data_IF_849674445938
#
_entry.id   IF_849674445938
#
_cell.length_a   1.000
_cell.length_b   1.000
_cell.length_c   1.000
_cell.angle_alpha   90.00
_cell.angle_beta   90.00
_cell.angle_gamma   90.00
#
_symmetry.space_group_name_H-M   'P 1'
#
loop_
_entity.id
_entity.type
_entity.pdbx_description
1 polymer ?
#
# COMPACT_ATOMS: atom_id res chain seq x y z
N UNK A 1 -59.70 5.00 24.80
CA UNK A 1 -59.65 5.90 25.95
C UNK A 1 -57.93 5.28 25.91
N UNK A 2 -56.30 5.62 25.93
CA UNK A 2 -56.34 6.90 26.07
C UNK A 2 -55.34 7.48 24.99
N UNK A 3 -54.48 7.72 24.48
CA UNK A 3 -53.42 8.23 23.41
C UNK A 3 -52.46 8.83 24.65
N UNK A 4 -51.58 7.89 24.59
CA UNK A 4 -49.51 8.59 24.90
C UNK A 4 -48.94 8.57 23.58
N UNK A 5 -48.65 10.35 23.10
CA UNK A 5 -48.29 11.00 21.95
C UNK A 5 -46.57 10.85 22.93
N UNK A 6 -45.74 10.37 22.31
CA UNK A 6 -43.97 10.88 22.08
C UNK A 6 -43.35 11.84 23.15
N UNK A 7 -42.51 11.48 23.76
CA UNK A 7 -40.94 12.47 23.31
C UNK A 7 -40.20 12.07 23.89
N UNK A 8 -38.90 11.22 23.67
CA UNK A 8 -37.41 11.42 23.55
C UNK A 8 -36.63 12.24 22.79
N UNK A 9 -36.56 13.40 22.97
CA UNK A 9 -35.73 14.69 21.65
C UNK A 9 -34.17 13.88 21.57
N UNK A 10 -33.90 13.90 20.22
CA UNK A 10 -32.56 13.74 19.65
C UNK A 10 -32.35 14.83 20.00
N UNK A 11 -31.01 14.90 21.16
CA UNK A 11 -30.63 16.24 20.66
C UNK A 11 -29.87 16.28 19.55
N UNK A 12 -30.30 17.34 18.81
CA UNK A 12 -30.00 17.87 16.97
C UNK A 12 -28.36 18.44 17.77
N UNK A 13 -27.21 17.98 16.33
CA UNK A 13 -26.23 18.59 16.74
C UNK A 13 -26.18 19.55 15.94
N UNK A 14 -26.45 20.60 16.47
CA UNK A 14 -26.09 22.08 15.61
C UNK A 14 -25.16 22.21 15.55
N UNK A 15 -23.72 22.09 14.26
CA UNK A 15 -22.77 22.48 13.90
C UNK A 15 -23.20 24.41 13.85
N UNK A 16 -22.62 24.98 14.51
CA UNK A 16 -22.44 26.01 14.09
C UNK A 16 -21.50 26.54 13.36
N UNK A 17 -21.77 27.18 12.03
CA UNK A 17 -20.74 27.57 11.14
C UNK A 17 -20.66 28.95 11.32
N UNK A 18 -19.43 29.33 11.77
CA UNK A 18 -18.89 30.64 12.14
C UNK A 18 -17.00 31.04 11.66
N UNK A 19 -16.85 31.85 10.66
CA UNK A 19 -16.07 31.83 10.13
C UNK A 19 -15.11 33.13 10.96
N UNK A 20 -13.52 32.99 11.23
CA UNK A 20 -13.17 34.06 11.70
C UNK A 20 -11.71 33.65 11.27
N UNK A 21 -10.64 34.73 10.61
CA UNK A 21 -9.27 34.41 11.00
C UNK A 21 -8.40 35.12 12.03
N UNK A 22 -7.64 34.53 12.55
CA UNK A 22 -6.20 34.77 13.42
C UNK A 22 -5.23 33.69 13.71
N UNK A 23 -4.07 34.10 13.25
CA UNK A 23 -3.32 33.37 13.57
C UNK A 23 -2.97 32.52 14.76
N UNK A 24 -3.01 31.41 14.97
CA UNK A 24 -2.60 29.95 15.67
C UNK A 24 -1.83 28.95 14.99
N UNK A 25 -0.74 29.02 15.28
CA UNK A 25 0.27 27.48 14.50
C UNK A 25 -0.20 26.30 15.26
N UNK A 26 -0.53 25.41 14.38
CA UNK A 26 -0.66 24.48 14.17
C UNK A 26 0.03 23.10 15.13
N UNK A 27 0.11 22.45 16.44
CA UNK A 27 0.69 21.75 16.87
C UNK A 27 0.70 20.44 15.66
N UNK A 28 2.38 20.61 15.68
CA UNK A 28 3.12 19.76 14.58
C UNK A 28 2.60 18.49 15.11
N UNK A 29 1.16 17.46 14.38
CA UNK A 29 1.21 16.15 14.53
C UNK A 29 2.53 15.23 14.81
N UNK A 30 2.48 14.53 15.09
CA UNK A 30 4.05 13.40 14.81
C UNK A 30 3.54 12.38 13.82
N UNK A 31 3.96 12.51 12.44
CA UNK A 31 4.08 11.49 11.81
C UNK A 31 4.24 9.89 12.17
N UNK A 32 2.82 9.47 12.92
CA UNK A 32 3.37 8.10 13.70
C UNK A 32 3.56 7.41 12.23
N UNK A 33 4.87 6.84 11.88
CA UNK A 33 5.16 6.23 11.62
C UNK A 33 4.61 4.50 11.18
N UNK A 34 4.20 4.46 9.76
CA UNK A 34 3.89 3.27 9.52
C UNK A 34 4.17 1.47 10.20
N UNK A 35 4.27 1.27 11.61
CA UNK A 35 4.82 0.40 11.45
C UNK A 35 5.37 -0.84 10.48
N UNK A 36 3.29 -0.93 9.92
CA UNK A 36 2.97 -1.93 9.03
C UNK A 36 4.06 -1.94 8.11
N UNK A 37 4.40 -0.56 7.29
CA UNK A 37 5.11 -0.55 6.16
C UNK A 37 6.37 -1.38 6.48
N UNK A 38 7.04 -1.28 7.49
CA UNK A 38 8.54 -1.61 7.71
C UNK A 38 8.44 -3.38 8.13
N UNK A 39 7.58 -3.88 8.08
CA UNK A 39 7.62 -5.21 8.91
C UNK A 39 7.61 -6.23 8.00
N UNK A 40 7.13 -5.80 6.38
CA UNK A 40 7.52 -6.61 5.12
C UNK A 40 8.37 -6.22 4.70
N UNK A 41 9.50 -5.44 4.53
CA UNK A 41 10.58 -5.55 3.97
C UNK A 41 11.41 -6.52 4.57
N UNK A 42 11.47 -7.28 5.86
CA UNK A 42 12.42 -8.19 6.26
C UNK A 42 12.37 -9.54 5.73
N UNK A 43 11.43 -9.98 4.98
CA UNK A 43 11.21 -11.45 4.70
C UNK A 43 12.12 -11.74 3.68
N UNK A 44 13.12 -10.81 3.27
CA UNK A 44 13.77 -11.11 1.46
C UNK A 44 14.73 -9.64 1.69
N UNK A 45 16.00 -10.16 2.33
CA UNK A 45 17.36 -9.09 2.11
C UNK A 45 17.81 -8.90 0.62
N UNK A 46 16.95 -9.79 0.07
CA UNK A 46 17.59 -10.06 -1.60
C UNK A 46 16.44 -9.02 -2.41
N UNK A 47 15.61 -8.59 -1.66
CA UNK A 47 14.39 -7.26 -2.17
C UNK A 47 14.59 -6.27 -1.88
N UNK A 48 15.24 -5.56 -1.18
CA UNK A 48 15.80 -4.27 -0.61
C UNK A 48 15.66 -3.11 -2.38
N UNK A 49 15.24 -2.01 -1.85
CA UNK A 49 14.85 -1.01 -2.86
C UNK A 49 15.94 -0.73 -3.69
N UNK A 50 15.74 -0.70 -4.90
CA UNK A 50 17.36 -0.40 -5.51
C UNK A 50 17.97 0.61 -5.68
N UNK A 51 18.83 1.21 -5.68
CA UNK A 51 19.78 2.61 -5.55
C UNK A 51 19.08 3.51 -5.94
N UNK A 52 18.96 4.39 -6.13
CA UNK A 52 18.15 5.83 -6.83
C UNK A 52 19.66 6.57 -7.55
N UNK A 53 19.16 7.14 -8.84
CA UNK A 53 20.73 7.64 -9.57
C UNK A 53 21.78 8.77 -8.43
N UNK A 54 20.76 9.34 -7.33
CA UNK A 54 21.63 10.15 -6.26
C UNK A 54 22.34 9.47 -5.49
N UNK A 55 22.11 7.93 -5.42
CA UNK A 55 22.51 7.21 -4.39
C UNK A 55 23.85 6.32 -5.02
N UNK A 56 23.88 6.50 -6.71
CA UNK A 56 25.17 5.53 -7.55
C UNK A 56 25.92 6.88 -7.25
N UNK A 57 25.53 8.24 -7.64
CA UNK A 57 26.48 9.39 -7.59
C UNK A 57 27.18 9.79 -6.74
N UNK A 58 26.63 9.34 -5.46
CA UNK A 58 27.05 9.70 -4.31
C UNK A 58 28.29 8.79 -4.00
N UNK A 59 27.75 7.38 -4.60
CA UNK A 59 28.67 6.10 -4.16
C UNK A 59 30.44 6.46 -4.93
N UNK A 60 30.00 7.22 -6.23
CA UNK A 60 31.11 7.76 -6.93
C UNK A 60 32.11 9.05 -6.79
N UNK A 61 31.18 9.80 -6.13
CA UNK A 61 31.72 11.04 -5.44
C UNK A 61 32.18 11.88 -4.19
N UNK A 62 31.80 10.72 -3.37
CA UNK A 62 30.98 10.81 -2.16
C UNK A 62 33.35 10.61 -1.56
N UNK A 63 33.56 9.30 -1.72
CA UNK A 63 35.20 9.19 -1.42
C UNK A 63 36.14 10.33 -2.29
N UNK A 64 35.68 10.81 -3.62
CA UNK A 64 36.53 11.62 -3.97
C UNK A 64 36.86 12.85 -2.95
N UNK A 65 34.96 13.53 -2.75
CA UNK A 65 35.40 14.61 -1.76
C UNK A 65 35.86 14.57 -0.59
N UNK A 66 35.63 12.87 0.26
CA UNK A 66 36.45 12.67 1.11
C UNK A 66 37.88 12.82 1.53
N UNK A 67 38.95 12.39 -0.41
CA UNK A 67 40.21 12.04 -0.47
C UNK A 67 40.55 14.07 -0.56
N UNK A 68 39.63 14.84 -1.05
CA UNK A 68 39.83 15.87 -1.41
C UNK A 68 39.87 16.90 0.24
N UNK A 69 39.13 16.55 0.87
CA UNK A 69 38.97 17.09 1.66
C UNK A 69 39.11 16.26 3.53
N UNK A 70 39.72 15.51 3.59
CA UNK A 70 40.13 14.76 4.67
C UNK A 70 39.62 15.25 5.92
N UNK A 71 39.97 16.62 6.04
CA UNK A 71 39.73 17.24 7.31
C UNK A 71 38.28 17.56 7.66
N UNK A 72 37.52 17.85 6.49
CA UNK A 72 35.62 18.03 6.65
C UNK A 72 34.98 16.75 7.35
N UNK A 73 33.96 17.05 8.02
CA UNK A 73 33.04 15.98 9.00
C UNK A 73 32.38 15.28 8.05
N UNK A 74 31.76 14.28 7.88
CA UNK A 74 31.05 12.94 6.69
C UNK A 74 29.73 14.62 6.67
N UNK A 75 29.23 14.99 7.26
CA UNK A 75 27.76 15.97 7.25
C UNK A 75 28.28 16.94 6.54
N UNK A 76 29.37 17.59 6.11
CA UNK A 76 29.95 18.55 5.59
C UNK A 76 30.40 18.22 4.19
N UNK A 77 30.82 16.97 4.09
CA UNK A 77 31.22 16.15 2.44
C UNK A 77 29.83 16.11 2.23
N UNK A 78 28.74 15.49 2.93
CA UNK A 78 27.75 14.99 1.94
C UNK A 78 27.15 16.10 1.85
N UNK A 79 26.70 17.31 2.23
CA UNK A 79 26.28 18.36 1.51
C UNK A 79 26.79 18.57 0.76
N UNK A 80 28.28 18.61 0.32
CA UNK A 80 28.92 19.21 -1.10
C UNK A 80 28.55 18.34 -2.31
N UNK A 81 28.51 16.77 -1.86
CA UNK A 81 28.02 16.22 -3.30
C UNK A 81 26.73 16.39 -3.51
N UNK A 82 25.50 16.30 -2.30
CA UNK A 82 24.27 17.33 -2.93
C UNK A 82 24.26 17.96 -3.54
N UNK A 83 25.05 19.41 -3.38
CA UNK A 83 25.06 20.93 -3.67
C UNK A 83 25.64 20.18 -5.43
N UNK A 84 26.34 19.62 -5.42
CA UNK A 84 27.03 19.07 -6.74
C UNK A 84 26.21 18.69 -7.72
N UNK A 85 25.37 17.24 -7.46
CA UNK A 85 24.05 16.77 -7.50
C UNK A 85 23.08 18.01 -8.08
N UNK A 86 22.80 19.20 -6.98
CA UNK A 86 21.58 19.76 -7.55
C UNK A 86 22.17 20.49 -8.93
N UNK A 87 23.30 21.35 -8.89
CA UNK A 87 23.83 22.00 -10.00
C UNK A 87 24.30 21.15 -11.53
N UNK A 88 24.63 19.63 -11.09
CA UNK A 88 25.11 18.94 -12.21
C UNK A 88 23.79 19.08 -13.33
N UNK A 89 24.00 19.03 -14.55
CA UNK A 89 23.42 19.34 -15.75
C UNK A 89 22.73 18.18 -16.38
N UNK A 90 21.90 17.85 -16.72
CA UNK A 90 21.24 16.93 -17.30
C UNK A 90 21.88 15.77 -17.58
N UNK A 91 22.96 16.13 -18.56
CA UNK A 91 23.78 15.26 -19.03
C UNK A 91 24.62 14.74 -18.07
N UNK A 92 25.16 15.00 -17.35
CA UNK A 92 25.93 14.18 -16.08
C UNK A 92 24.84 13.14 -14.81
N UNK A 93 23.75 13.92 -14.81
CA UNK A 93 22.54 12.61 -14.29
C UNK A 93 22.43 11.67 -14.97
N UNK A 94 21.80 12.23 -16.45
CA UNK A 94 21.59 10.99 -17.53
C UNK A 94 21.99 9.58 -17.20
N UNK A 95 23.18 9.29 -17.51
CA UNK A 95 24.15 8.24 -17.61
C UNK A 95 23.71 7.58 -15.63
N UNK A 96 23.60 8.16 -14.65
CA UNK A 96 23.21 7.73 -13.57
C UNK A 96 21.20 7.45 -13.69
N UNK A 97 21.06 7.96 -14.22
CA UNK A 97 19.05 7.95 -14.08
C UNK A 97 19.02 6.60 -15.18
N UNK A 98 19.89 6.38 -16.08
CA UNK A 98 19.35 5.39 -16.84
C UNK A 98 19.83 4.19 -16.04
N UNK A 99 21.00 4.12 -15.81
CA UNK A 99 21.62 3.19 -14.34
C UNK A 99 20.93 2.47 -13.46
N UNK A 100 20.52 3.78 -12.54
CA UNK A 100 18.95 3.60 -11.99
C UNK A 100 17.87 3.07 -11.98
N UNK A 101 17.72 2.77 -13.42
CA UNK A 101 16.29 2.88 -14.00
C UNK A 101 16.37 1.00 -14.08
N UNK A 102 17.53 0.94 -14.79
CA UNK A 102 17.79 -0.59 -15.27
C UNK A 102 17.86 -1.13 -13.67
N UNK A 103 18.47 -0.74 -12.82
CA UNK A 103 18.75 -1.73 -11.90
C UNK A 103 17.30 -1.96 -10.83
N UNK A 104 16.56 -0.71 -10.79
CA UNK A 104 15.13 -0.46 -10.60
C UNK A 104 13.96 -1.35 -11.14
N UNK A 105 14.47 -1.93 -12.69
CA UNK A 105 13.90 -2.78 -13.46
C UNK A 105 14.26 -4.26 -12.87
N UNK A 106 15.23 -4.20 -12.42
CA UNK A 106 16.01 -6.01 -12.62
C UNK A 106 15.33 -6.21 -10.98
N UNK A 107 15.26 -5.05 -9.93
CA UNK A 107 14.40 -5.62 -8.94
C UNK A 107 13.52 -5.20 -8.97
N UNK A 108 12.62 -4.80 -9.60
CA UNK A 108 10.98 -5.26 -10.17
C UNK A 108 10.67 -6.40 -10.32
N UNK A 109 11.72 -6.83 -11.19
CA UNK A 109 11.57 -7.98 -12.28
C UNK A 109 11.23 -9.40 -10.71
N UNK A 110 12.90 -9.35 -10.07
CA UNK A 110 12.74 -10.12 -9.01
C UNK A 110 11.58 -9.97 -7.74
N UNK A 111 11.56 -9.12 -7.65
CA UNK A 111 9.89 -8.66 -6.53
C UNK A 111 8.71 -9.38 -7.51
N UNK A 112 8.71 -9.25 -8.61
CA UNK A 112 7.27 -10.02 -9.25
C UNK A 112 7.48 -11.64 -9.50
N UNK A 113 8.91 -11.72 -9.28
CA UNK A 113 8.89 -13.49 -9.27
C UNK A 113 8.43 -14.08 -7.75
N UNK A 114 9.33 -12.98 -6.81
CA UNK A 114 8.98 -13.58 -5.43
C UNK A 114 6.98 -13.43 -4.88
N UNK A 115 6.52 -12.31 -5.43
CA UNK A 115 5.27 -11.69 -5.56
C UNK A 115 4.47 -13.16 -5.55
N UNK A 116 4.86 -13.83 -7.28
CA UNK A 116 4.19 -14.62 -8.26
C UNK A 116 4.17 -16.16 -7.39
N UNK A 117 5.57 -16.10 -6.56
CA UNK A 117 5.82 -17.52 -6.06
C UNK A 117 4.84 -17.38 -4.51
N UNK A 118 4.73 -16.58 -3.79
CA UNK A 118 4.41 -16.28 -2.52
C UNK A 118 2.30 -15.98 -2.89
N UNK A 119 2.21 -16.07 -4.05
CA UNK A 119 0.37 -15.74 -4.60
C UNK A 119 0.42 -17.89 -4.84
N UNK A 120 1.19 -17.94 -5.09
CA UNK A 120 0.88 -19.88 -5.79
C UNK A 120 0.96 -20.63 -4.49
N UNK A 121 1.51 -19.94 -3.13
CA UNK A 121 1.82 -20.77 -2.20
C UNK A 121 0.58 -20.33 -0.97
N UNK A 122 -0.06 -19.27 -1.67
CA UNK A 122 -1.26 -18.46 -0.74
C UNK A 122 -2.56 -19.98 -0.84
N UNK A 123 -2.89 -19.40 0.21
CA UNK A 123 -4.22 -20.25 0.23
C UNK A 123 -5.43 -19.82 -0.76
N UNK A 124 -6.34 -20.13 -1.42
CA UNK A 124 -7.27 -19.30 -2.33
C UNK A 124 -8.34 -19.14 -1.46
N UNK A 125 -8.95 -17.92 -2.28
CA UNK A 125 -9.84 -17.10 -1.46
C UNK A 125 -10.86 -18.34 -0.75
N UNK A 126 -12.05 -17.37 0.03
CA UNK A 126 -13.00 -17.66 0.74
C UNK A 126 -14.25 -17.25 -0.16
N UNK A 127 -15.22 -18.17 0.52
CA UNK A 127 -16.54 -18.10 -0.48
C UNK A 127 -17.15 -16.18 -0.61
N UNK A 128 -17.04 -15.67 0.68
CA UNK A 128 -18.03 -14.36 0.14
C UNK A 128 -16.39 -13.45 -0.29
N UNK A 129 -15.41 -13.84 -0.36
CA UNK A 129 -14.09 -13.15 -1.27
C UNK A 129 -14.36 -13.50 -2.48
N UNK A 130 -14.78 -14.80 -3.02
CA UNK A 130 -15.12 -14.83 -4.47
C UNK A 130 -16.59 -14.03 -4.74
N UNK A 131 -17.68 -13.94 -4.07
CA UNK A 131 -18.50 -12.92 -4.11
C UNK A 131 -18.46 -11.91 -4.78
N UNK A 132 -17.76 -11.03 -3.68
CA UNK A 132 -16.93 -9.63 -3.75
C UNK A 132 -15.98 -9.77 -5.14
N UNK A 133 -15.25 -10.81 -5.53
CA UNK A 133 -14.54 -10.78 -6.90
C UNK A 133 -15.24 -10.35 -7.41
N UNK A 134 -16.56 -11.51 -7.84
CA UNK A 134 -17.52 -11.24 -9.11
C UNK A 134 -18.21 -10.46 -9.30
N UNK A 135 -18.66 -9.48 -7.78
CA UNK A 135 -19.89 -8.28 -7.63
C UNK A 135 -19.32 -7.14 -7.43
N UNK A 136 -18.20 -6.86 -7.15
CA UNK A 136 -18.02 -5.70 -7.09
C UNK A 136 -17.77 -4.93 -7.77
N UNK A 137 -17.55 -4.79 -9.20
CA UNK A 137 -17.68 -4.14 -10.48
C UNK A 137 -18.71 -3.36 -10.55
N UNK A 138 -19.83 -4.76 -10.45
CA UNK A 138 -21.19 -3.86 -10.75
C UNK A 138 -21.36 -2.84 -9.54
N UNK A 139 -21.24 -2.95 -8.11
CA UNK A 139 -21.58 -2.63 -6.89
C UNK A 139 -20.78 -1.15 -7.11
N UNK A 140 -19.53 -1.26 -7.50
CA UNK A 140 -18.80 0.15 -7.65
C UNK A 140 -19.67 0.75 -9.16
N UNK A 141 -20.02 0.36 -9.92
CA UNK A 141 -20.54 0.85 -11.27
C UNK A 141 -21.89 1.59 -10.87
N UNK A 142 -22.58 0.68 -9.90
CA UNK A 142 -24.21 1.35 -9.30
C UNK A 142 -23.87 2.15 -8.29
N UNK A 143 -22.87 2.65 -7.39
CA UNK A 143 -22.23 3.37 -6.51
C UNK A 143 -21.29 4.53 -6.86
N UNK A 144 -21.28 5.20 -8.00
CA UNK A 144 -19.68 6.28 -8.05
C UNK A 144 -19.81 7.35 -7.15
N UNK A 145 -18.61 7.34 -6.35
CA UNK A 145 -18.62 8.64 -5.45
C UNK A 145 -18.86 8.05 -3.95
N UNK A 146 -19.07 6.36 -3.62
CA UNK A 146 -19.21 5.90 -2.44
C UNK A 146 -17.87 5.54 -1.98
N UNK A 147 -16.76 5.63 -0.86
CA UNK A 147 -15.58 4.81 -0.75
C UNK A 147 -15.75 3.72 -0.19
N UNK A 148 -14.01 3.14 -1.34
CA UNK A 148 -14.04 1.84 -1.02
C UNK A 148 -14.70 0.89 0.56
N UNK A 149 -14.64 1.71 1.36
CA UNK A 149 -15.06 1.03 2.75
C UNK A 149 -16.62 0.51 3.22
N UNK A 150 -17.53 1.91 2.72
CA UNK A 150 -18.87 2.07 1.95
C UNK A 150 -19.09 0.77 1.26
N UNK A 151 -18.49 0.73 0.22
CA UNK A 151 -19.11 -0.24 -0.87
C UNK A 151 -18.75 -1.52 -0.02
N UNK A 152 -17.49 -2.23 0.47
CA UNK A 152 -17.24 -2.91 1.48
C UNK A 152 -18.52 -3.48 2.03
N UNK A 153 -18.91 -2.40 3.12
CA UNK A 153 -19.77 -2.45 3.84
C UNK A 153 -21.72 -2.95 3.26
N UNK A 154 -21.95 -2.60 2.13
CA UNK A 154 -22.75 -3.08 1.18
C UNK A 154 -22.63 -4.31 0.74
N UNK A 155 -21.49 -4.55 -0.08
CA UNK A 155 -21.25 -5.86 -0.35
C UNK A 155 -21.53 -6.94 1.22
N UNK A 156 -20.74 -6.96 2.10
CA UNK A 156 -21.02 -7.61 3.18
C UNK A 156 -22.64 -7.86 3.79
N UNK A 157 -23.27 -6.28 3.69
CA UNK A 157 -24.95 -6.72 3.84
C UNK A 157 -25.81 -7.81 2.38
N UNK A 158 -25.01 -7.60 1.46
CA UNK A 158 -25.73 -8.09 -0.01
C UNK A 158 -25.22 -9.39 0.47
N UNK A 159 -24.36 -9.90 1.11
CA UNK A 159 -23.68 -11.17 1.29
C UNK A 159 -24.65 -11.72 2.67
N UNK A 160 -24.98 -10.91 3.22
CA UNK A 160 -25.72 -11.35 4.60
C UNK A 160 -27.00 -11.97 3.69
N UNK A 161 -27.90 -10.93 2.71
CA UNK A 161 -29.17 -10.88 2.70
C UNK A 161 -29.40 -11.74 1.05
N UNK A 162 -28.18 -12.62 0.74
CA UNK A 162 -28.61 -14.11 0.04
C UNK A 162 -28.96 -14.49 0.28
N UNK A 163 -29.92 -15.57 -0.41
CA UNK A 163 -30.25 -16.92 -0.11
C UNK A 163 -28.98 -17.86 0.04
N UNK A 164 -29.74 -18.65 1.33
CA UNK A 164 -28.88 -19.46 1.90
C UNK A 164 -28.62 -20.40 0.76
N UNK A 165 -29.26 -21.00 -0.76
CA UNK A 165 -28.91 -21.28 -1.82
C UNK A 165 -27.43 -20.75 -2.36
N UNK A 166 -27.63 -19.89 -2.59
CA UNK A 166 -26.70 -18.93 -3.35
C UNK A 166 -25.37 -18.54 -2.47
N UNK A 167 -25.85 -18.32 -1.48
CA UNK A 167 -24.54 -18.67 -0.44
C UNK A 167 -23.91 -19.77 -0.60
N UNK A 168 -24.44 -21.01 -0.44
CA UNK A 168 -24.24 -22.34 -0.36
C UNK A 168 -23.29 -22.85 -1.61
N UNK A 169 -23.40 -22.51 -3.27
CA UNK A 169 -22.90 -22.16 -4.37
C UNK A 169 -21.42 -21.58 -4.47
N UNK A 170 -21.82 -20.61 -3.49
CA UNK A 170 -20.03 -19.58 -3.10
C UNK A 170 -19.03 -20.59 -2.43
N UNK A 171 -20.11 -21.42 -1.16
CA UNK A 171 -19.05 -22.20 -0.03
C UNK A 171 -18.41 -23.51 -0.76
N UNK A 172 -19.42 -24.18 -1.48
CA UNK A 172 -18.99 -25.21 -2.82
C UNK A 172 -17.80 -24.94 -3.47
N UNK A 173 -18.15 -23.82 -4.45
CA UNK A 173 -16.83 -23.34 -4.95
C UNK A 173 -15.72 -22.90 -4.22
N UNK A 174 -15.34 -22.30 -3.13
CA UNK A 174 -14.15 -22.02 -2.09
C UNK A 174 -13.93 -23.60 -1.42
N UNK A 175 -14.77 -24.52 -1.18
CA UNK A 175 -14.14 -25.93 -0.62
C UNK A 175 -13.02 -26.35 -2.26
N UNK A 176 -14.10 -26.63 -3.10
CA UNK A 176 -13.66 -27.12 -4.18
C UNK A 176 -11.73 -26.60 -4.62
N UNK A 177 -11.92 -25.14 -4.54
CA UNK A 177 -10.68 -24.46 -4.67
C UNK A 177 -9.81 -24.84 -3.76
N UNK A 178 -10.44 -24.73 -2.70
CA UNK A 178 -9.29 -25.35 -0.92
C UNK A 178 -8.70 -26.77 -1.13
N UNK A 179 -9.53 -27.69 -1.90
CA UNK A 179 -9.13 -28.90 -1.92
C UNK A 179 -7.81 -29.47 -3.24
N UNK A 180 -8.75 -28.18 -4.36
CA UNK A 180 -7.42 -28.73 -5.04
C UNK A 180 -6.14 -28.08 -4.88
N UNK A 181 -6.15 -27.06 -3.92
CA UNK A 181 -4.66 -26.51 -3.45
C UNK A 181 -4.24 -27.59 -2.97
N UNK A 182 -4.76 -27.60 -1.73
CA UNK A 182 -4.61 -28.98 -0.63
C UNK A 182 -3.67 -30.08 -1.54
N UNK A 183 -4.32 -30.64 -2.38
CA UNK A 183 -3.99 -31.89 -3.43
C UNK A 183 -2.65 -31.38 -4.14
N UNK A 184 -2.65 -29.89 -4.73
CA UNK A 184 -1.60 -29.64 -5.37
C UNK A 184 -0.54 -29.12 -4.51
N UNK A 185 -0.80 -28.83 -2.93
CA UNK A 185 0.89 -29.04 -2.26
C UNK A 185 0.83 -30.08 -1.25
N UNK A 186 -0.03 -30.85 -1.37
CA UNK A 186 0.61 -32.29 -0.67
C UNK A 186 1.26 -33.63 -2.17
N UNK A 187 0.74 -33.10 -3.07
CA UNK A 187 1.34 -33.92 -4.14
C UNK A 187 2.59 -33.37 -4.45
N UNK A 188 2.45 -32.00 -4.34
CA UNK A 188 4.34 -31.32 -4.41
C UNK A 188 5.48 -31.44 -3.02
N UNK A 189 4.87 -32.67 -2.13
CA UNK A 189 5.65 -33.08 -1.01
C UNK A 189 6.17 -34.77 -0.95
N UNK A 190 5.07 -35.35 -1.65
CA UNK A 190 5.66 -36.42 -2.19
C UNK A 190 6.66 -36.48 -3.43
#
# INVERSE_FOLDING_TARGET
>A
MRSLVRCTSVARRTYCVAAARSGQELPSVPKKASAKAAAKDVKNPELKRAPSAFNLFVKDVFPMVKKEAPTLSFTAASQKVREQWLSASNAVKAPYEAEAAKLKAAVAAKRAVVKAEEKAKARPPGAYILFVKKNRAAVVKANPGKTVMEVGALMGQQWKALAPEEQQKYKDEAKTLLDAWRNAQGAAAV
#
